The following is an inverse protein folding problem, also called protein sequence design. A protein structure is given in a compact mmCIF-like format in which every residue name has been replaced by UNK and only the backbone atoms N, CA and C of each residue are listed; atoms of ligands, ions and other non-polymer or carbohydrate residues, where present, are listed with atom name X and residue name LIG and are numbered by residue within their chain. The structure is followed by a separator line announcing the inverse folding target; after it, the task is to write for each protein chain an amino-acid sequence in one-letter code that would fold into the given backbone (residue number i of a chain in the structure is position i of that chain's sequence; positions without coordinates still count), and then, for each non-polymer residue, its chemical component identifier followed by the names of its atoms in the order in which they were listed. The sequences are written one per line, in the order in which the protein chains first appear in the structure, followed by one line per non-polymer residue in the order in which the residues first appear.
data_IF_400015603055
#
_entry.id   IF_400015603055
#
_cell.length_a   1.000
_cell.length_b   1.000
_cell.length_c   1.000
_cell.angle_alpha   90.00
_cell.angle_beta   90.00
_cell.angle_gamma   90.00
#
_symmetry.space_group_name_H-M   'P 1'
#
loop_
_entity.id
_entity.type
_entity.pdbx_description
1 polymer ?
#
# COMPACT_ATOMS: atom_id res chain seq x y z
N UNK A 1 2.81 -13.44 -13.15
CA UNK A 1 3.14 -12.30 -13.87
C UNK A 1 4.93 -12.39 -14.16
N UNK A 2 5.72 -13.20 -13.25
CA UNK A 2 6.81 -13.64 -12.54
C UNK A 2 7.04 -14.34 -14.25
N UNK A 3 6.10 -15.56 -13.87
CA UNK A 3 7.10 -16.56 -15.22
C UNK A 3 6.98 -15.97 -16.64
N UNK A 4 5.60 -15.61 -16.97
CA UNK A 4 5.39 -14.76 -17.87
C UNK A 4 6.32 -14.00 -18.52
N UNK A 5 6.75 -13.21 -17.63
CA UNK A 5 7.93 -11.79 -17.76
C UNK A 5 9.17 -12.32 -17.98
N UNK A 6 9.61 -13.54 -17.13
CA UNK A 6 10.52 -14.48 -17.84
C UNK A 6 10.33 -15.02 -18.79
N UNK A 7 9.72 -15.54 -19.48
CA UNK A 7 9.67 -16.39 -20.78
C UNK A 7 9.57 -15.56 -21.57
N UNK A 8 9.18 -13.73 -21.53
CA UNK A 8 9.41 -12.96 -22.46
C UNK A 8 10.46 -12.18 -22.20
N UNK A 9 11.34 -12.84 -21.64
CA UNK A 9 12.75 -11.92 -21.64
C UNK A 9 12.60 -10.36 -20.81
N UNK A 10 11.73 -10.43 -20.21
CA UNK A 10 11.40 -8.91 -19.27
C UNK A 10 12.42 -9.38 -17.78
N UNK A 11 12.87 -8.73 -17.54
CA UNK A 11 13.48 -8.72 -15.72
C UNK A 11 12.92 -7.83 -15.44
N UNK A 12 11.44 -7.84 -14.82
CA UNK A 12 11.14 -7.00 -13.90
C UNK A 12 11.53 -7.65 -12.39
N UNK A 13 11.80 -6.45 -11.54
CA UNK A 13 11.99 -6.94 -10.28
C UNK A 13 12.14 -8.22 -9.86
N UNK A 14 10.69 -8.69 -9.75
CA UNK A 14 10.36 -10.35 -9.06
C UNK A 14 11.06 -11.39 -9.99
N UNK A 15 11.51 -11.07 -10.96
CA UNK A 15 12.20 -11.59 -12.14
C UNK A 15 13.99 -12.08 -11.43
N UNK A 16 14.19 -10.54 -11.28
CA UNK A 16 15.58 -10.86 -10.61
C UNK A 16 15.94 -10.93 -9.64
N UNK A 17 15.06 -10.82 -8.41
CA UNK A 17 15.69 -11.17 -7.46
C UNK A 17 14.78 -12.55 -6.83
N UNK A 18 13.89 -12.92 -7.26
CA UNK A 18 12.97 -13.99 -7.06
C UNK A 18 12.00 -13.76 -6.36
N UNK A 19 10.69 -14.29 -6.31
CA UNK A 19 9.26 -14.21 -5.59
C UNK A 19 9.33 -13.65 -4.13
N UNK A 20 9.77 -14.73 -3.81
CA UNK A 20 9.81 -14.81 -2.08
C UNK A 20 10.58 -13.56 -1.58
N UNK A 21 11.84 -12.89 -2.33
CA UNK A 21 12.24 -11.18 -2.09
C UNK A 21 11.10 -10.53 -2.60
N UNK A 22 10.97 -10.48 -3.62
CA UNK A 22 9.68 -9.57 -3.95
C UNK A 22 8.27 -9.48 -2.91
N UNK A 23 8.32 -10.55 -2.87
CA UNK A 23 7.08 -10.37 -1.74
C UNK A 23 6.83 -9.55 -0.82
N UNK A 24 8.24 -9.96 0.14
CA UNK A 24 9.01 -9.19 1.42
C UNK A 24 9.46 -7.88 1.07
N UNK A 25 9.31 -7.30 -0.08
CA UNK A 25 9.91 -5.43 -0.32
C UNK A 25 8.37 -5.35 -0.46
N UNK A 26 7.29 -5.83 -1.12
CA UNK A 26 5.93 -5.39 -1.02
C UNK A 26 5.24 -5.33 0.50
N UNK A 27 5.17 -6.02 1.81
CA UNK A 27 5.23 -6.07 2.56
C UNK A 27 5.74 -4.97 3.26
N UNK A 28 6.95 -4.60 3.22
CA UNK A 28 7.81 -3.71 3.79
C UNK A 28 7.21 -2.05 3.53
N UNK A 29 7.38 -2.17 2.31
CA UNK A 29 6.80 -1.15 1.57
C UNK A 29 5.13 -0.42 2.38
N UNK A 30 4.58 -1.86 2.02
CA UNK A 30 2.78 -1.61 2.31
C UNK A 30 2.85 -1.10 4.23
N UNK A 31 3.78 -1.20 5.13
CA UNK A 31 4.21 -1.24 6.41
C UNK A 31 4.82 0.42 6.61
N UNK A 32 5.42 0.69 5.54
CA UNK A 32 6.68 1.45 5.47
C UNK A 32 5.35 2.87 5.14
N UNK A 33 4.54 3.06 4.45
CA UNK A 33 4.05 4.17 4.28
C UNK A 33 2.82 4.83 5.05
N UNK A 34 2.37 3.63 5.90
CA UNK A 34 1.80 3.84 7.53
C UNK A 34 2.58 4.11 8.23
N UNK A 35 3.81 3.86 8.65
CA UNK A 35 4.87 3.88 9.51
C UNK A 35 4.87 5.87 9.59
N UNK A 36 5.77 6.08 8.08
CA UNK A 36 5.97 7.55 7.88
C UNK A 36 4.76 7.98 7.59
N UNK A 37 3.44 7.84 7.44
CA UNK A 37 2.59 8.67 8.11
C UNK A 37 2.17 9.30 8.95
N UNK A 38 2.39 8.14 10.14
CA UNK A 38 1.98 8.05 11.05
C UNK A 38 3.50 9.36 11.66
N UNK A 39 4.43 8.75 11.62
CA UNK A 39 5.56 9.67 11.92
C UNK A 39 5.14 11.27 11.95
N UNK A 40 4.87 11.55 10.39
CA UNK A 40 4.46 13.06 9.88
C UNK A 40 3.52 13.19 10.54
N UNK A 41 2.34 12.92 10.95
CA UNK A 41 1.54 13.32 12.31
C UNK A 41 2.25 13.88 13.38
N UNK A 42 2.80 12.68 14.06
CA UNK A 42 3.88 12.72 15.12
C UNK A 42 4.56 13.93 15.68
N UNK A 43 5.44 14.41 14.35
CA UNK A 43 6.14 15.70 13.94
C UNK A 43 5.59 16.80 13.83
N UNK A 44 4.02 16.91 13.70
CA UNK A 44 3.26 17.89 13.37
C UNK A 44 3.52 18.24 11.83
N UNK A 45 3.97 17.92 11.10
CA UNK A 45 4.05 17.82 9.34
C UNK A 45 2.60 17.81 8.98
N UNK A 46 2.40 16.42 9.22
CA UNK A 46 0.53 16.69 9.02
C UNK A 46 -0.28 17.08 10.28
N UNK A 47 -1.80 17.20 9.73
CA UNK A 47 -2.57 17.59 11.31
C UNK A 47 -3.06 16.25 11.16
N UNK A 48 -3.71 15.47 12.49
CA UNK A 48 -4.18 14.34 12.86
C UNK A 48 -5.00 13.53 11.34
N UNK A 49 -5.90 14.56 11.12
CA UNK A 49 -7.02 14.34 10.42
C UNK A 49 -6.05 13.39 9.14
N UNK A 50 -4.98 12.98 8.94
CA UNK A 50 -4.14 12.23 7.57
C UNK A 50 -4.18 10.95 8.36
N UNK A 51 -4.61 10.82 9.91
CA UNK A 51 -5.02 9.29 10.06
C UNK A 51 -6.01 8.90 9.28
N UNK A 52 -7.24 9.55 8.55
CA UNK A 52 -7.80 9.11 7.39
C UNK A 52 -7.15 7.47 6.62
N UNK A 53 -6.04 7.70 6.24
CA UNK A 53 -5.34 6.49 5.35
C UNK A 53 -5.56 5.08 5.79
N UNK A 54 -5.80 5.56 7.85
CA UNK A 54 -5.63 4.11 8.54
C UNK A 54 -7.04 3.34 7.91
N UNK A 55 -7.92 3.87 7.08
CA UNK A 55 -9.53 3.41 6.62
C UNK A 55 -8.89 2.36 5.91
N UNK A 56 -8.06 2.06 5.22
CA UNK A 56 -7.23 1.13 4.36
C UNK A 56 -6.40 0.17 4.91
N UNK A 57 -6.82 -0.55 6.16
CA UNK A 57 -6.17 -0.88 6.69
C UNK A 57 -6.75 -2.49 6.68
N UNK A 58 -7.88 -2.79 6.16
CA UNK A 58 -8.53 -4.34 5.73
C UNK A 58 -8.21 -4.52 4.97
N UNK A 59 -7.68 -3.98 3.48
CA UNK A 59 -7.21 -4.38 2.31
C UNK A 59 -5.56 -4.29 2.85
N UNK A 60 -5.05 -3.77 3.64
CA UNK A 60 -3.70 -3.79 3.79
C UNK A 60 -3.29 -5.06 4.39
N UNK A 61 -3.93 -5.27 5.47
CA UNK A 61 -3.84 -7.27 5.94
C UNK A 61 -4.77 -7.86 4.92
N UNK A 62 -5.75 -7.92 4.13
CA UNK A 62 -5.47 -8.88 2.73
C UNK A 62 -4.38 -8.99 1.94
N UNK A 63 -3.79 -8.05 1.53
CA UNK A 63 -2.72 -7.76 0.63
C UNK A 63 -1.32 -8.46 1.79
N UNK A 64 -1.14 -8.46 3.16
CA UNK A 64 0.05 -8.80 3.81
C UNK A 64 -0.31 -10.27 3.97
N UNK A 65 -1.64 -10.58 4.00
CA UNK A 65 -2.27 -12.22 3.84
C UNK A 65 -1.63 -12.73 3.07
N UNK A 66 -2.05 -11.98 1.52
CA UNK A 66 -1.78 -12.93 0.45
C UNK A 66 -0.10 -12.78 0.36
N UNK A 67 0.65 -11.97 0.56
CA UNK A 67 1.81 -12.10 0.38
C UNK A 67 2.49 -12.53 1.47
N UNK A 68 2.16 -13.68 2.46
CA UNK A 68 2.69 -14.53 3.22
C UNK A 68 3.01 -15.70 2.51
N UNK A 69 1.75 -16.05 1.19
CA UNK A 69 2.28 -17.70 0.72
C UNK A 69 2.13 -17.17 -0.39
N UNK A 70 2.80 -18.81 -1.01
CA UNK A 70 3.00 -17.98 -2.74
C UNK A 70 1.98 -18.33 -3.14
N UNK A 71 2.29 -17.58 -4.44
CA UNK A 71 1.31 -17.60 -5.67
C UNK A 71 0.50 -19.10 -5.68
N UNK A 72 -0.94 -19.19 -5.48
CA UNK A 72 -1.63 -20.19 -5.61
C UNK A 72 -1.03 -21.50 -7.32
N UNK A 73 -1.38 -22.34 -7.72
CA UNK A 73 -0.99 -23.24 -8.60
C UNK A 73 -2.42 -23.14 -9.71
N UNK A 74 -3.55 -22.81 -9.29
CA UNK A 74 -4.82 -22.69 -9.52
C UNK A 74 -5.43 -21.36 -9.22
N UNK A 75 -6.27 -20.87 -9.74
CA UNK A 75 -6.50 -19.84 -10.02
C UNK A 75 -7.97 -19.73 -8.84
N UNK A 76 -7.77 -19.23 -7.75
CA UNK A 76 -9.01 -19.15 -6.43
C UNK A 76 -10.13 -18.69 -7.45
N UNK A 77 -11.52 -18.59 -6.60
CA UNK A 77 -12.46 -18.77 -7.33
C UNK A 77 -12.48 -17.05 -7.01
N UNK A 78 -12.27 -16.31 -6.07
CA UNK A 78 -12.11 -14.73 -5.71
C UNK A 78 -11.07 -13.87 -6.84
N UNK A 79 -9.89 -15.09 -7.12
CA UNK A 79 -8.84 -14.39 -8.13
C UNK A 79 -9.20 -14.77 -9.84
N UNK A 80 -10.30 -15.45 -9.87
CA UNK A 80 -10.60 -15.70 -11.03
C UNK A 80 -10.52 -14.63 -12.73
N UNK A 81 -11.45 -13.20 -11.87
CA UNK A 81 -11.27 -12.08 -12.58
C UNK A 81 -10.25 -11.61 -12.68
N UNK A 82 -9.04 -11.47 -12.11
CA UNK A 82 -7.91 -10.87 -12.22
C UNK A 82 -6.76 -11.90 -12.57
N UNK A 83 -6.59 -13.12 -13.13
CA UNK A 83 -5.76 -14.73 -12.74
C UNK A 83 -5.11 -13.66 -14.25
N UNK A 84 -3.80 -13.80 -13.97
CA UNK A 84 -3.02 -14.41 -13.72
C UNK A 84 -2.43 -13.08 -12.59
N UNK A 85 -2.99 -11.89 -12.42
CA UNK A 85 -1.84 -11.25 -11.53
C UNK A 85 -2.30 -11.43 -10.02
N UNK A 86 -2.43 -12.20 -9.53
CA UNK A 86 -2.67 -12.49 -8.03
C UNK A 86 -1.78 -11.83 -7.07
N UNK A 87 -1.00 -11.22 -6.71
CA UNK A 87 -0.42 -10.49 -6.16
C UNK A 87 -0.42 -8.61 -6.17
N UNK A 88 -0.62 -8.24 -7.54
CA UNK A 88 -0.66 -7.34 -7.82
C UNK A 88 -2.48 -6.73 -7.81
N UNK A 89 -3.00 -7.95 -8.06
CA UNK A 89 -4.78 -7.75 -7.46
C UNK A 89 -5.00 -6.81 -6.16
N UNK A 90 -4.37 -7.73 -5.37
CA UNK A 90 -4.55 -7.33 -4.01
C UNK A 90 -3.97 -6.21 -3.88
N UNK A 91 -2.80 -5.97 -4.07
CA UNK A 91 -1.65 -4.65 -3.97
C UNK A 91 -2.43 -3.24 -4.34
N UNK A 92 -2.79 -3.37 -5.61
CA UNK A 92 -3.50 -2.23 -6.30
C UNK A 92 -5.02 -2.04 -5.84
N UNK A 93 -5.88 -3.07 -5.37
CA UNK A 93 -7.09 -2.83 -4.34
C UNK A 93 -6.78 -2.15 -3.35
N UNK A 94 -5.62 -2.53 -2.10
CA UNK A 94 -5.16 -1.69 -1.33
C UNK A 94 -4.87 -0.24 -1.88
N UNK A 95 -3.58 -0.19 -2.70
CA UNK A 95 -3.10 1.46 -2.44
C UNK A 95 -4.28 1.99 -3.74
N UNK A 96 -5.54 2.00 -4.42
CA UNK A 96 -6.82 2.35 -4.61
C UNK A 96 -7.51 3.12 -3.59
N UNK A 97 -7.61 2.14 -2.33
CA UNK A 97 -8.23 2.77 -1.03
C UNK A 97 -7.31 4.08 -0.73
N UNK A 98 -6.29 3.24 -0.10
CA UNK A 98 -5.71 4.42 0.29
C UNK A 98 -4.99 5.50 -0.52
N UNK A 99 -4.53 5.61 -1.47
CA UNK A 99 -4.58 6.73 -2.24
C UNK A 99 -5.53 7.52 -2.27
N UNK A 100 -7.00 6.63 -2.57
CA UNK A 100 -8.07 7.64 -2.52
C UNK A 100 -8.26 8.69 -1.10
N UNK A 101 -8.10 7.74 0.25
CA UNK A 101 -7.71 8.35 1.41
C UNK A 101 -6.83 9.46 1.24
N UNK A 102 -5.72 9.03 1.10
CA UNK A 102 -4.20 10.04 1.03
C UNK A 102 -5.07 11.32 0.27
N UNK A 103 -5.54 11.56 -0.81
CA UNK A 103 -5.98 12.65 -1.52
C UNK A 103 -6.84 13.49 -0.59
N UNK A 104 -7.97 12.55 -0.35
CA UNK A 104 -8.68 13.50 0.73
C UNK A 104 -8.12 13.73 1.83
N UNK A 105 -7.63 13.27 2.29
CA UNK A 105 -6.67 13.55 4.02
C UNK A 105 -5.72 15.14 3.66
N UNK A 106 -4.94 15.08 2.19
CA UNK A 106 -3.88 15.90 1.88
C UNK A 106 -4.68 17.13 1.66
N UNK A 107 -6.37 16.93 1.42
CA UNK A 107 -7.32 18.19 0.94
C UNK A 107 -7.52 18.62 2.27
N UNK A 108 -7.96 18.12 2.84
CA UNK A 108 -8.35 18.24 4.87
C UNK A 108 -7.57 18.62 5.47
N UNK A 109 -6.35 18.43 5.50
CA UNK A 109 -4.82 18.97 5.57
C UNK A 109 -4.58 20.42 5.69
N UNK A 110 -4.20 20.63 4.50
CA UNK A 110 -3.96 21.77 3.50
C UNK A 110 -5.37 23.01 3.86
N UNK A 111 -6.02 22.37 3.90
CA UNK A 111 -7.23 23.55 4.19
C UNK A 111 -7.26 23.85 5.92
N UNK A 112 -7.25 22.60 7.04
CA UNK A 112 -7.11 22.59 8.09
C UNK A 112 -5.67 23.68 8.69
N UNK A 113 -4.90 23.53 8.01
CA UNK A 113 -3.33 24.21 8.23
C UNK A 113 -3.36 25.36 8.17
N UNK A 114 -4.45 25.70 6.30
CA UNK A 114 -4.95 27.50 5.43
C UNK A 114 -5.51 28.15 7.19
N UNK A 115 -6.61 27.63 7.49
CA UNK A 115 -7.74 28.25 8.14
C UNK A 115 -7.33 28.05 9.41
N UNK A 116 -6.50 27.07 10.44
CA UNK A 116 -6.11 27.07 11.75
C UNK A 116 -4.94 26.56 11.87
N UNK A 117 -3.80 27.70 11.52
CA UNK A 117 -2.73 27.03 11.56
C UNK A 117 -2.08 26.64 13.01
N UNK A 118 -2.16 26.94 14.13
CA UNK A 118 -2.33 26.39 15.35
C UNK A 118 -2.57 25.20 15.94
N UNK A 119 -3.89 24.36 14.99
CA UNK A 119 -4.42 22.99 15.46
C UNK A 119 -3.91 22.00 15.75
N UNK A 120 -2.67 22.00 14.97
CA UNK A 120 -1.70 20.74 15.44
C UNK A 120 -0.18 20.87 15.32
N UNK A 121 0.89 20.53 16.01
CA UNK A 121 1.92 21.53 16.42
C UNK A 121 3.06 20.23 16.25
N UNK A 122 2.34 18.74 16.28
CA UNK A 122 3.11 17.94 16.54
C UNK A 122 3.15 17.30 18.21
N UNK A 123 3.93 16.24 18.42
CA UNK A 123 3.71 15.71 19.91
C UNK A 123 5.78 16.02 20.15
N UNK A 124 6.62 16.24 19.78
CA UNK A 124 8.03 16.60 19.49
C UNK A 124 8.48 17.68 18.86
#
# INVERSE_FOLDING_TARGET
KHDDDKAKGVGTFPVRVGEKFARRVDQVAIVLIYAVTLFLILDGFFTPIMLIVFLAYKEALAVIKVLNHPKPAEAPEIAKAFWPVWFSGFAFQHNRQFGGYLILGLIADALIKGFFPTFWTGLF
#
